data_IF_222593561746
#
_entry.id   IF_222593561746
#
_cell.length_a   1.000
_cell.length_b   1.000
_cell.length_c   1.000
_cell.angle_alpha   90.00
_cell.angle_beta   90.00
_cell.angle_gamma   90.00
#
_symmetry.space_group_name_H-M   'P 1'
#
loop_
_entity.id
_entity.type
_entity.pdbx_description
1 polymer ?
#
# COMPACT_ATOMS: atom_id res chain seq x y z
N UNK A 1 24.71 13.51 -10.36
CA UNK A 1 23.97 12.66 -10.82
C UNK A 1 24.77 10.88 -9.75
N UNK A 2 23.82 10.41 -8.81
CA UNK A 2 24.16 9.54 -8.65
C UNK A 2 23.54 8.49 -9.38
N UNK A 3 24.24 7.07 -9.15
CA UNK A 3 24.17 5.47 -9.60
C UNK A 3 22.79 4.92 -9.11
N UNK A 4 21.80 4.61 -9.88
CA UNK A 4 21.01 4.03 -9.17
C UNK A 4 21.13 2.28 -9.01
N UNK A 5 21.80 1.69 -8.08
CA UNK A 5 22.28 0.17 -8.05
C UNK A 5 20.57 -0.39 -7.86
N UNK A 6 20.20 -1.51 -8.63
CA UNK A 6 19.45 -2.41 -7.97
C UNK A 6 19.89 -3.77 -7.71
N UNK A 7 19.62 -4.86 -7.18
CA UNK A 7 19.76 -6.14 -6.84
C UNK A 7 18.92 -7.02 -6.73
N UNK A 8 19.08 -7.81 -7.40
CA UNK A 8 17.85 -8.94 -7.32
C UNK A 8 18.14 -9.95 -6.38
N UNK A 9 16.97 -10.18 -5.05
CA UNK A 9 17.00 -11.00 -4.19
C UNK A 9 16.04 -12.22 -4.55
N UNK A 10 16.37 -13.40 -4.17
CA UNK A 10 15.46 -14.73 -3.74
C UNK A 10 15.35 -14.37 -1.97
N UNK A 11 13.57 -14.27 -1.72
CA UNK A 11 13.68 -14.64 -0.30
C UNK A 11 13.32 -16.84 -0.73
N UNK A 12 14.30 -17.04 0.75
CA UNK A 12 14.62 -18.84 0.86
C UNK A 12 13.44 -18.73 2.52
N UNK A 13 12.03 -18.37 2.05
CA UNK A 13 11.21 -18.33 3.99
C UNK A 13 11.18 -19.77 3.94
N UNK A 14 11.29 -20.01 5.18
CA UNK A 14 10.53 -21.20 6.22
C UNK A 14 9.33 -21.34 6.15
N UNK A 15 8.69 -22.54 5.98
CA UNK A 15 6.69 -22.71 5.99
C UNK A 15 6.39 -21.59 6.85
N UNK A 16 6.66 -21.33 8.82
CA UNK A 16 6.41 -20.89 9.13
C UNK A 16 6.57 -19.22 8.50
N UNK A 17 7.40 -18.68 8.00
CA UNK A 17 7.27 -17.42 7.21
C UNK A 17 7.25 -17.18 6.16
N UNK A 18 6.96 -18.42 5.60
CA UNK A 18 6.30 -17.98 4.41
C UNK A 18 4.48 -18.07 4.21
N UNK A 19 4.39 -18.76 5.74
CA UNK A 19 2.60 -18.54 5.67
C UNK A 19 2.27 -16.86 6.64
N UNK A 20 3.39 -16.39 7.00
CA UNK A 20 3.28 -14.90 7.45
C UNK A 20 3.26 -13.98 6.41
N UNK A 21 4.24 -14.27 5.48
CA UNK A 21 4.38 -13.54 4.81
C UNK A 21 2.95 -12.82 3.66
N UNK A 22 2.57 -14.36 3.27
CA UNK A 22 1.35 -14.70 2.47
C UNK A 22 0.21 -14.17 3.52
N UNK A 23 0.24 -14.22 4.76
CA UNK A 23 -0.97 -13.59 5.29
C UNK A 23 -0.96 -11.87 5.30
N UNK A 24 0.37 -11.77 5.54
CA UNK A 24 0.83 -9.91 5.54
C UNK A 24 0.07 -9.66 3.97
N UNK A 25 0.64 -9.98 3.23
CA UNK A 25 0.35 -9.55 1.71
C UNK A 25 -1.61 -9.09 1.65
N UNK A 26 -2.13 -10.57 1.96
CA UNK A 26 -3.51 -10.81 2.25
C UNK A 26 -4.30 -9.25 2.84
N UNK A 27 -3.32 -9.21 3.95
CA UNK A 27 -4.17 -8.06 4.39
C UNK A 27 -4.02 -6.87 3.87
N UNK A 28 -2.34 -6.26 3.58
CA UNK A 28 -2.56 -5.64 2.61
C UNK A 28 -3.03 -5.30 1.57
N UNK A 29 -3.19 -6.19 0.98
CA UNK A 29 -4.37 -6.37 -0.29
C UNK A 29 -5.82 -5.86 0.11
N UNK A 30 -6.49 -6.34 0.90
CA UNK A 30 -7.73 -6.24 1.32
C UNK A 30 -7.64 -4.56 2.37
N UNK A 31 -6.98 -4.13 2.81
CA UNK A 31 -6.65 -2.65 3.03
C UNK A 31 -6.64 -1.62 1.99
N UNK A 32 -5.79 -2.25 0.80
CA UNK A 32 -5.90 -1.52 -0.03
C UNK A 32 -6.68 -0.99 -1.03
N UNK A 33 -7.68 -2.23 -1.51
CA UNK A 33 -8.93 -1.91 -1.66
C UNK A 33 -9.83 -1.02 -0.76
N UNK A 34 -9.78 -1.27 0.98
CA UNK A 34 -10.58 0.17 1.32
C UNK A 34 -10.12 1.42 1.37
N UNK A 35 -8.71 1.12 1.17
CA UNK A 35 -8.21 2.73 1.02
C UNK A 35 -8.47 3.41 -0.21
N UNK A 36 -8.57 2.45 -1.46
CA UNK A 36 -8.52 2.75 -2.56
C UNK A 36 -10.74 3.18 -2.85
N UNK A 37 -11.39 2.65 -1.95
CA UNK A 37 -12.45 2.90 -2.27
C UNK A 37 -13.07 4.61 -1.17
N UNK A 38 -12.30 4.31 -0.20
CA UNK A 38 -12.41 5.73 0.60
C UNK A 38 -11.77 6.94 0.14
N UNK A 39 -10.38 6.57 -0.46
CA UNK A 39 -9.88 7.53 -1.63
C UNK A 39 -11.18 8.02 -3.14
N UNK A 40 -11.68 7.27 -3.47
CA UNK A 40 -12.52 7.25 -4.75
C UNK A 40 -13.74 8.17 -3.92
N UNK A 41 -14.35 7.87 -2.83
CA UNK A 41 -15.93 8.05 -2.07
C UNK A 41 -15.38 10.06 -1.57
N UNK A 42 -14.26 10.35 -0.73
CA UNK A 42 -14.18 11.15 -0.45
C UNK A 42 -13.02 11.99 -1.09
N UNK A 43 -12.87 11.54 -2.25
CA UNK A 43 -11.99 12.13 -3.87
C UNK A 43 -10.62 12.72 -3.30
N UNK A 44 -10.41 11.98 -1.93
CA UNK A 44 -9.12 12.30 -1.71
C UNK A 44 -7.82 11.32 -1.97
N UNK A 45 -6.86 11.83 -2.85
CA UNK A 45 -5.90 11.19 -3.58
C UNK A 45 -4.74 11.40 -3.42
N UNK A 46 -4.47 12.50 -2.25
CA UNK A 46 -3.01 12.56 -1.80
C UNK A 46 -2.86 11.69 -0.61
N UNK A 47 -1.45 11.18 -0.98
CA UNK A 47 -1.29 10.28 0.60
C UNK A 47 -1.31 10.94 2.09
N UNK A 48 -1.34 12.13 1.87
CA UNK A 48 -0.99 12.89 3.46
C UNK A 48 -2.87 12.63 3.67
N UNK A 49 -3.58 13.59 3.15
CA UNK A 49 -4.94 13.51 2.96
C UNK A 49 -5.65 12.06 3.71
N UNK A 50 -5.11 10.63 2.77
CA UNK A 50 -5.85 9.57 2.58
C UNK A 50 -5.25 8.94 3.94
N UNK A 51 -3.62 9.71 4.31
CA UNK A 51 -3.93 8.41 5.09
C UNK A 51 -4.36 9.11 6.72
N UNK A 52 -4.73 10.00 7.04
CA UNK A 52 -5.79 10.69 8.08
C UNK A 52 -6.59 10.20 7.96
N UNK A 53 -7.83 9.58 6.81
CA UNK A 53 -9.03 9.12 6.93
C UNK A 53 -8.45 7.10 7.09
N UNK A 54 -7.68 6.73 6.64
CA UNK A 54 -7.60 5.44 6.76
C UNK A 54 -6.87 4.58 7.10
N UNK A 55 -5.94 5.25 8.36
CA UNK A 55 -4.80 4.81 9.03
C UNK A 55 -5.32 4.24 10.31
N UNK A 56 -6.31 4.72 11.16
CA UNK A 56 -6.85 4.31 12.26
C UNK A 56 -7.29 2.97 11.82
N UNK A 57 -8.04 3.05 10.94
CA UNK A 57 -8.96 1.31 10.37
C UNK A 57 -7.62 0.50 9.97
N UNK A 58 -6.94 0.95 9.11
CA UNK A 58 -5.92 -0.15 9.07
C UNK A 58 -4.76 -0.36 9.50
N UNK A 59 -4.63 0.10 11.22
CA UNK A 59 -4.25 -0.09 12.37
C UNK A 59 -4.95 -1.29 12.71
N UNK A 60 -6.10 -0.74 13.22
CA UNK A 60 -7.30 -1.84 13.66
C UNK A 60 -7.47 -2.77 13.30
N UNK A 61 -7.45 -3.16 11.49
CA UNK A 61 -7.30 -4.03 10.54
C UNK A 61 -6.65 -5.31 11.09
N UNK A 62 -5.24 -5.01 12.08
CA UNK A 62 -4.36 -5.55 12.07
C UNK A 62 -2.97 -5.27 11.37
N UNK A 63 -3.08 -4.28 10.52
CA UNK A 63 -1.85 -4.12 10.20
C UNK A 63 -0.48 -2.89 10.67
N UNK A 64 0.73 -3.56 10.57
CA UNK A 64 1.96 -2.69 11.08
C UNK A 64 1.87 -1.45 10.92
N UNK A 65 2.55 -0.58 11.31
CA UNK A 65 2.55 0.86 11.59
C UNK A 65 3.18 0.96 10.05
N UNK A 66 4.03 0.28 9.18
CA UNK A 66 4.90 1.02 8.54
C UNK A 66 3.82 0.37 7.56
N UNK A 67 3.53 -1.35 7.39
CA UNK A 67 2.39 -1.91 6.41
C UNK A 67 1.61 -0.70 6.37
N UNK A 68 0.70 -0.07 6.88
CA UNK A 68 -0.80 0.86 6.79
C UNK A 68 0.13 1.82 5.69
N UNK A 69 1.06 2.78 6.64
CA UNK A 69 1.48 3.61 5.73
C UNK A 69 1.73 3.41 4.05
N UNK A 70 2.61 2.34 3.97
CA UNK A 70 3.11 1.55 2.45
C UNK A 70 2.17 1.35 1.74
N UNK A 71 0.90 0.79 2.40
CA UNK A 71 -0.33 0.41 1.65
C UNK A 71 -1.15 1.74 1.31
N UNK A 72 -1.19 2.50 2.46
CA UNK A 72 -1.80 4.23 1.51
C UNK A 72 -0.92 4.80 0.50
N UNK A 73 0.29 4.61 0.48
CA UNK A 73 1.22 5.45 -0.33
C UNK A 73 0.67 4.62 -2.00
N UNK A 74 0.73 3.35 -1.72
CA UNK A 74 0.44 2.43 -3.20
C UNK A 74 -0.45 2.93 -3.78
N UNK A 75 -1.97 2.99 -2.66
CA UNK A 75 -3.29 3.61 -3.47
C UNK A 75 -3.10 5.03 -3.83
N UNK A 76 -2.49 6.07 -3.01
CA UNK A 76 -2.34 7.25 -3.17
C UNK A 76 -1.63 7.19 -4.67
N UNK A 77 -0.09 6.52 -4.61
CA UNK A 77 0.64 6.51 -6.48
C UNK A 77 -0.15 5.97 -7.54
N UNK A 78 -0.80 4.77 -6.95
CA UNK A 78 -1.82 4.43 -8.46
C UNK A 78 -2.73 5.41 -8.74
N UNK A 79 -3.42 5.81 -7.88
CA UNK A 79 -4.65 7.11 -8.27
C UNK A 79 -3.97 8.25 -9.20
N UNK A 80 -2.60 8.38 -8.96
CA UNK A 80 -1.65 9.55 -9.58
C UNK A 80 -1.32 8.83 -10.84
N UNK A 81 -0.43 7.86 -10.87
CA UNK A 81 -0.35 6.84 -12.38
C UNK A 81 -1.94 7.36 -13.00
N UNK A 82 -2.90 6.35 -12.44
CA UNK A 82 -4.39 6.39 -13.40
C UNK A 82 -4.67 7.97 -13.93
N UNK A 83 -4.59 8.79 -13.21
CA UNK A 83 -4.67 10.30 -13.76
C UNK A 83 -3.97 10.88 -15.02
N UNK A 84 -2.57 10.40 -14.75
CA UNK A 84 -1.38 11.06 -15.48
C UNK A 84 -2.27 10.08 -16.98
N UNK A 85 -2.15 8.82 -16.80
CA UNK A 85 -2.62 7.68 -18.23
C UNK A 85 -4.35 8.08 -18.76
N UNK A 86 -5.29 9.01 -17.94
CA UNK A 86 -6.36 9.40 -18.45
C UNK A 86 -6.28 10.53 -19.00
N UNK A 87 -5.49 11.71 -19.18
CA UNK A 87 -4.59 12.73 -19.69
C UNK A 87 -4.21 12.59 -20.89
N UNK A 88 -3.65 11.66 -21.32
CA UNK A 88 -2.72 11.32 -22.29
C UNK A 88 -3.43 10.59 -23.33
#
# INVERSE_FOLDING_TARGET
MGVKIVVQVKLLPTADQAVALRSTLHACNAGADRAAEVAFTEREFSKFGLQKLVYADLKAAGLGAQAAIRTIKKVSDAYTTLHANIKA
#
